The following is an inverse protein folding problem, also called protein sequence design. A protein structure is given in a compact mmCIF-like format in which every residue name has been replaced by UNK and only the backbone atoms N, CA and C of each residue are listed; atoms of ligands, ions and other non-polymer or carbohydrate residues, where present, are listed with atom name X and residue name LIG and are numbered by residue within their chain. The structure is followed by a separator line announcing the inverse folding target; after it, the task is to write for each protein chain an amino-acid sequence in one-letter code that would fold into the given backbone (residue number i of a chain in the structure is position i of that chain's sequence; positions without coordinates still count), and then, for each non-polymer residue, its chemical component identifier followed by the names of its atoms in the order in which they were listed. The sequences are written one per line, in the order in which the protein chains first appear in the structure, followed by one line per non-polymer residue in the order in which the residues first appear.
data_IF_162311963529
#
_entry.id   IF_162311963529
#
_cell.length_a   1.000
_cell.length_b   1.000
_cell.length_c   1.000
_cell.angle_alpha   90.00
_cell.angle_beta   90.00
_cell.angle_gamma   90.00
#
_symmetry.space_group_name_H-M   'P 1'
#
loop_
_entity.id
_entity.type
_entity.pdbx_description
1 polymer ?
#
# COMPACT_ATOMS: atom_id res chain seq x y z
N UNK A 1 47.27 -7.10 22.71
CA UNK A 1 46.24 -7.31 21.77
C UNK A 1 44.73 -6.97 22.20
N UNK A 2 44.60 -5.44 22.61
CA UNK A 2 43.50 -5.48 23.25
C UNK A 2 42.45 -3.99 22.76
N UNK A 3 43.22 -3.28 21.23
CA UNK A 3 42.78 -2.27 21.02
C UNK A 3 41.92 -2.71 19.35
N UNK A 4 41.78 -3.69 18.93
CA UNK A 4 41.92 -4.50 17.13
C UNK A 4 40.46 -5.45 18.14
N UNK A 5 40.24 -5.41 19.39
CA UNK A 5 38.98 -6.44 19.80
C UNK A 5 37.90 -5.33 19.30
N UNK A 6 37.76 -4.09 20.21
CA UNK A 6 37.03 -3.38 20.69
C UNK A 6 36.39 -2.68 19.37
N UNK A 7 36.97 -2.50 18.14
CA UNK A 7 36.73 -1.85 16.99
C UNK A 7 35.37 -2.74 15.98
N UNK A 8 35.56 -3.86 16.51
CA UNK A 8 35.20 -5.32 15.76
C UNK A 8 33.76 -5.45 16.75
N UNK A 9 33.22 -4.36 18.17
CA UNK A 9 32.50 -4.55 18.46
C UNK A 9 31.64 -3.47 18.29
N UNK A 10 31.70 -2.76 17.80
CA UNK A 10 31.23 -1.47 17.88
C UNK A 10 31.06 -1.33 16.20
N UNK A 11 31.21 -1.81 15.47
CA UNK A 11 30.81 -2.08 14.23
C UNK A 11 29.61 -3.11 13.91
N UNK A 12 30.00 -3.91 14.51
CA UNK A 12 28.46 -5.02 14.45
C UNK A 12 27.68 -4.47 15.18
N UNK A 13 27.71 -3.36 16.21
CA UNK A 13 26.49 -2.81 16.92
C UNK A 13 25.64 -2.05 15.76
N UNK A 14 26.76 -1.03 15.20
CA UNK A 14 25.57 -0.23 13.69
C UNK A 14 25.32 -1.09 12.83
N UNK A 15 26.18 -2.22 12.76
CA UNK A 15 25.47 -2.98 11.66
C UNK A 15 24.07 -3.29 11.65
N UNK A 16 23.81 -3.92 13.24
CA UNK A 16 22.94 -4.12 13.81
C UNK A 16 21.82 -3.16 13.93
N UNK A 17 21.83 -1.89 14.31
CA UNK A 17 21.28 -0.62 14.38
C UNK A 17 20.78 -0.40 13.05
N UNK A 18 21.88 -0.28 11.80
CA UNK A 18 20.99 -0.20 10.52
C UNK A 18 20.49 -1.08 10.20
N UNK A 19 20.40 -2.41 10.13
CA UNK A 19 18.98 -3.37 9.81
C UNK A 19 18.47 -3.25 10.43
N UNK A 20 18.30 -2.87 11.63
CA UNK A 20 17.06 -2.47 12.59
C UNK A 20 16.39 -1.77 11.96
N UNK A 21 16.93 -0.59 11.74
CA UNK A 21 16.53 0.95 11.35
C UNK A 21 15.68 0.40 9.75
N UNK A 22 16.29 -0.51 9.02
CA UNK A 22 15.86 -0.77 7.60
C UNK A 22 14.49 -1.69 7.87
N UNK A 23 14.56 -2.32 8.43
CA UNK A 23 13.63 -3.58 9.29
C UNK A 23 12.51 -2.81 9.71
N UNK A 24 12.67 -1.45 10.39
CA UNK A 24 11.48 -0.81 11.08
C UNK A 24 11.05 0.16 9.71
N UNK A 25 11.88 0.68 8.52
CA UNK A 25 11.23 1.84 7.25
C UNK A 25 10.91 0.82 6.52
N UNK A 26 10.64 -0.64 6.19
CA UNK A 26 9.75 -1.35 5.25
C UNK A 26 7.88 -0.88 6.13
N UNK A 27 7.60 -0.65 5.99
CA UNK A 27 6.27 -0.09 5.75
C UNK A 27 6.14 -0.62 4.17
N UNK A 28 5.03 -1.44 4.76
CA UNK A 28 4.51 -2.11 3.12
C UNK A 28 3.43 -1.62 2.39
N UNK A 29 3.50 -0.31 1.82
CA UNK A 29 2.53 0.66 1.03
C UNK A 29 1.64 -0.09 0.51
N UNK A 30 0.52 -0.59 0.75
CA UNK A 30 -0.21 -1.47 0.06
C UNK A 30 -0.49 -0.49 -1.28
N UNK A 31 -0.31 -1.31 -2.42
CA UNK A 31 -0.64 -0.74 -3.79
C UNK A 31 -1.78 -0.15 -4.20
N UNK A 32 -2.24 0.32 -3.29
CA UNK A 32 -4.03 0.63 -3.87
C UNK A 32 -4.77 1.22 -2.47
N UNK A 33 -5.55 2.04 -3.31
CA UNK A 33 -6.44 3.33 -1.92
C UNK A 33 -7.28 2.53 -1.21
N UNK A 34 -6.50 1.57 -0.21
CA UNK A 34 -7.19 1.11 1.05
C UNK A 34 -8.52 1.60 1.90
N UNK A 35 -8.16 2.69 1.77
CA UNK A 35 -9.42 4.21 2.58
C UNK A 35 -11.00 3.66 1.23
N UNK A 36 -10.37 3.34 0.23
CA UNK A 36 -12.23 3.50 -0.71
C UNK A 36 -12.32 2.20 -0.92
N UNK A 37 -11.69 1.02 -0.32
CA UNK A 37 -12.75 -0.19 -0.52
C UNK A 37 -13.57 -0.60 -0.02
N UNK A 38 -14.50 -1.13 -0.72
CA UNK A 38 -16.39 -1.17 -0.49
C UNK A 38 -15.96 -2.70 0.22
N UNK A 39 -16.11 -2.92 1.58
CA UNK A 39 -16.48 -4.67 2.15
C UNK A 39 -17.58 -5.00 1.47
N UNK A 40 -18.69 -4.56 1.55
CA UNK A 40 -19.99 -5.03 1.28
C UNK A 40 -21.36 -4.13 0.71
N UNK A 41 -21.68 -4.45 -0.27
CA UNK A 41 -22.77 -4.00 -0.52
C UNK A 41 -24.34 -4.03 0.13
N UNK A 42 -25.23 -3.15 -0.01
CA UNK A 42 -26.68 -3.94 0.24
C UNK A 42 -27.15 -4.70 -0.18
N UNK A 43 -28.00 -5.65 0.35
CA UNK A 43 -28.36 -7.11 -1.43
C UNK A 43 -26.96 -7.37 -2.00
N UNK A 44 -25.55 -7.51 -1.89
CA UNK A 44 -24.74 -7.88 -2.69
C UNK A 44 -24.65 -9.33 -1.74
N UNK A 45 -24.85 -10.43 -2.94
CA UNK A 45 -24.57 -11.87 -2.89
C UNK A 45 -22.32 -12.03 -2.35
N UNK A 46 -22.18 -12.71 -1.67
CA UNK A 46 -20.90 -13.03 -2.04
C UNK A 46 -20.23 -12.74 -2.80
N UNK A 47 -19.18 -12.03 -3.14
CA UNK A 47 -18.13 -11.53 -4.05
C UNK A 47 -16.67 -11.63 -4.07
N UNK A 48 -15.83 -12.81 -5.25
CA UNK A 48 -14.67 -12.83 -4.49
C UNK A 48 -13.21 -11.29 -5.25
N UNK A 49 -14.43 -10.71 -5.66
CA UNK A 49 -13.58 -9.74 -6.77
C UNK A 49 -13.23 -8.07 -5.58
N UNK A 50 -12.36 -7.62 -5.77
CA UNK A 50 -12.38 -6.27 -4.95
C UNK A 50 -13.27 -5.19 -5.57
N UNK A 51 -13.86 -4.34 -5.06
CA UNK A 51 -14.50 -3.10 -5.29
C UNK A 51 -13.88 -1.19 -4.80
N UNK A 52 -14.01 -0.52 -5.16
CA UNK A 52 -13.33 0.90 -4.78
C UNK A 52 -14.35 1.64 -5.18
N UNK A 53 -14.65 2.59 -4.26
CA UNK A 53 -15.41 3.52 -4.42
C UNK A 53 -15.28 5.33 -3.48
N UNK A 54 -14.91 6.13 -4.12
CA UNK A 54 -14.52 7.53 -4.04
C UNK A 54 -14.85 8.41 -4.85
N UNK A 55 -14.01 9.84 -4.31
CA UNK A 55 -14.29 10.89 -4.62
C UNK A 55 -13.33 11.56 -5.43
N UNK A 56 -12.69 11.79 -6.65
CA UNK A 56 -11.28 12.24 -7.09
C UNK A 56 -11.71 13.56 -6.99
N UNK A 57 -10.38 14.52 -7.02
CA UNK A 57 -11.37 15.79 -7.31
C UNK A 57 -10.44 16.13 -8.43
N UNK A 58 -11.15 16.72 -9.18
CA UNK A 58 -10.90 17.26 -10.64
C UNK A 58 -10.40 18.92 -10.71
N UNK A 59 -10.85 19.61 -10.09
CA UNK A 59 -10.51 21.49 -9.88
C UNK A 59 -11.07 21.50 -8.10
N UNK A 60 -9.85 21.58 -7.25
CA UNK A 60 -9.96 21.75 -6.19
C UNK A 60 -9.93 23.64 -6.01
N UNK A 61 -9.95 24.66 -6.99
CA UNK A 61 -10.17 25.79 -7.00
C UNK A 61 -11.78 26.33 -6.96
N UNK A 62 -12.19 25.21 -7.84
CA UNK A 62 -13.84 25.56 -8.11
C UNK A 62 -14.35 24.68 -7.18
N UNK A 63 -14.28 23.65 -6.58
CA UNK A 63 -14.67 22.92 -5.80
C UNK A 63 -14.94 21.53 -6.30
N UNK A 64 -14.52 20.93 -7.33
CA UNK A 64 -15.51 19.95 -8.40
C UNK A 64 -14.62 18.89 -7.83
N UNK A 65 -15.60 17.44 -7.88
CA UNK A 65 -14.77 16.59 -7.57
C UNK A 65 -15.77 15.44 -8.60
N UNK A 66 -14.68 14.02 -9.01
CA UNK A 66 -15.77 13.47 -9.44
C UNK A 66 -16.01 11.98 -8.68
N UNK A 67 -17.21 11.59 -8.49
CA UNK A 67 -17.46 10.47 -8.37
C UNK A 67 -16.77 8.74 -9.11
N UNK A 68 -16.40 8.31 -8.48
CA UNK A 68 -15.97 6.88 -8.99
C UNK A 68 -16.50 5.14 -8.41
N UNK A 69 -16.85 4.05 -9.13
CA UNK A 69 -16.97 3.69 -8.65
C UNK A 69 -16.41 2.38 -9.56
N UNK A 70 -15.08 1.47 -8.97
CA UNK A 70 -13.92 0.60 -9.47
C UNK A 70 -14.35 -1.09 -9.32
N UNK A 71 -14.38 -1.65 -10.07
CA UNK A 71 -14.49 -3.26 -9.62
C UNK A 71 -13.67 -4.19 -10.78
N UNK A 72 -12.89 -4.77 -9.55
CA UNK A 72 -11.77 -5.75 -10.09
C UNK A 72 -11.93 -6.85 -10.78
N UNK A 73 -11.06 -7.17 -11.71
CA UNK A 73 -11.59 -8.64 -12.32
C UNK A 73 -11.28 -9.54 -11.33
N UNK A 74 -12.16 -10.77 -11.49
CA UNK A 74 -12.43 -11.71 -10.44
C UNK A 74 -11.50 -12.43 -11.12
N UNK A 75 -10.74 -13.02 -11.85
CA UNK A 75 -9.81 -13.88 -12.50
C UNK A 75 -8.69 -12.81 -13.45
N UNK A 76 -7.45 -13.11 -13.26
CA UNK A 76 -6.46 -12.54 -14.23
C UNK A 76 -6.05 -10.88 -14.08
N UNK A 77 -6.44 -10.64 -12.62
CA UNK A 77 -6.42 -9.18 -12.33
C UNK A 77 -5.31 -8.51 -13.00
N UNK A 78 -4.34 -8.76 -12.94
CA UNK A 78 -3.21 -8.32 -13.70
C UNK A 78 -3.03 -8.63 -15.12
N UNK A 79 -3.48 -9.38 -15.54
CA UNK A 79 -3.90 -9.56 -17.69
C UNK A 79 -4.81 -9.01 -18.11
N UNK A 80 -5.59 -8.31 -17.33
CA UNK A 80 -6.76 -8.03 -18.01
C UNK A 80 -7.01 -6.00 -18.24
N UNK A 81 -7.41 -5.82 -19.15
CA UNK A 81 -7.60 -4.62 -19.49
C UNK A 81 -8.38 -3.72 -18.55
N UNK A 82 -7.95 -2.11 -18.22
CA UNK A 82 -9.33 -1.51 -17.72
C UNK A 82 -9.99 -0.51 -18.74
N UNK A 83 -11.41 -0.77 -18.14
CA UNK A 83 -12.58 -0.32 -19.11
C UNK A 83 -13.30 0.96 -18.46
N UNK A 84 -13.68 2.08 -19.28
CA UNK A 84 -13.69 3.21 -18.71
C UNK A 84 -14.84 3.85 -18.91
#
# INVERSE_FOLDING_TARGET
MGLHKMERCWSGAIFIAVISFLLLASNVMDGYPAEDLVLNLPGQPKVGFRQYASYVDVDVKNGRSLFYYFVEAEKDLDQKPLAL
#
